data_IF_402627872726
#
_entry.id   IF_402627872726
#
_cell.length_a   1.000
_cell.length_b   1.000
_cell.length_c   1.000
_cell.angle_alpha   90.00
_cell.angle_beta   90.00
_cell.angle_gamma   90.00
#
_symmetry.space_group_name_H-M   'P 1'
#
loop_
_entity.id
_entity.type
_entity.pdbx_description
1 polymer ?
#
# COMPACT_ATOMS: atom_id res chain seq x y z
N UNK A 1 11.39 17.64 -16.21
CA UNK A 1 9.94 17.75 -16.64
C UNK A 1 9.60 16.73 -15.20
N UNK A 2 7.99 16.82 -15.09
CA UNK A 2 7.81 15.89 -13.93
C UNK A 2 7.03 15.02 -14.58
N UNK A 3 7.16 13.57 -14.09
CA UNK A 3 6.86 12.54 -14.38
C UNK A 3 5.27 12.09 -14.08
N UNK A 4 4.45 13.01 -13.11
CA UNK A 4 3.35 12.86 -12.21
C UNK A 4 2.58 13.60 -12.79
N UNK A 5 1.40 13.64 -12.32
CA UNK A 5 0.29 14.63 -12.29
C UNK A 5 0.69 15.69 -11.21
N UNK A 6 0.28 17.33 -11.60
CA UNK A 6 0.19 17.72 -10.26
C UNK A 6 -0.31 17.64 -9.07
N UNK A 7 -1.74 16.68 -9.37
CA UNK A 7 -2.28 16.60 -7.89
C UNK A 7 -1.93 15.61 -7.07
N UNK A 8 -0.91 14.96 -7.58
CA UNK A 8 -0.11 13.71 -6.98
C UNK A 8 0.91 14.83 -6.35
N UNK A 9 1.78 15.78 -6.66
CA UNK A 9 3.02 16.25 -6.57
C UNK A 9 2.70 17.01 -5.49
N UNK A 10 1.16 17.41 -5.18
CA UNK A 10 0.32 18.51 -4.23
C UNK A 10 1.07 18.08 -2.41
N UNK A 11 1.16 16.49 -2.78
CA UNK A 11 1.42 15.72 -1.80
C UNK A 11 2.71 15.09 -1.51
N UNK A 12 3.35 14.53 -2.54
CA UNK A 12 4.36 14.02 -2.58
C UNK A 12 5.20 13.96 -3.75
N UNK A 13 6.55 14.48 -3.66
CA UNK A 13 7.19 14.62 -4.20
C UNK A 13 8.18 13.73 -5.32
N UNK A 14 8.56 14.37 -6.51
CA UNK A 14 8.88 12.82 -7.38
C UNK A 14 9.77 11.93 -6.58
N UNK A 15 10.35 12.36 -5.88
CA UNK A 15 11.60 11.99 -4.94
C UNK A 15 10.66 10.92 -3.73
N UNK A 16 9.87 11.91 -3.06
CA UNK A 16 8.73 10.90 -2.19
C UNK A 16 8.09 9.98 -2.84
N UNK A 17 8.21 10.06 -4.20
CA UNK A 17 7.42 8.94 -4.66
C UNK A 17 8.56 7.56 -5.14
N UNK A 18 9.87 7.90 -5.50
CA UNK A 18 10.82 6.93 -5.69
C UNK A 18 11.00 6.53 -4.37
N UNK A 19 11.68 7.09 -3.05
CA UNK A 19 11.37 6.24 -1.85
C UNK A 19 10.11 5.61 -1.45
N UNK A 20 9.24 5.86 -1.27
CA UNK A 20 7.59 5.07 -1.58
C UNK A 20 7.91 3.57 -1.80
N UNK A 21 8.17 3.49 -3.64
CA UNK A 21 8.56 2.26 -4.62
C UNK A 21 9.67 1.63 -4.05
N UNK A 22 10.64 2.24 -3.47
CA UNK A 22 12.07 1.74 -3.18
C UNK A 22 11.62 0.48 -1.96
N UNK A 23 11.03 1.39 -1.19
CA UNK A 23 10.03 0.67 0.10
C UNK A 23 9.17 -0.48 -0.36
N UNK A 24 8.46 -0.30 -1.64
CA UNK A 24 7.68 -1.36 -1.42
C UNK A 24 9.01 -3.08 -2.24
N UNK A 25 9.62 -2.57 -2.95
CA UNK A 25 10.94 -3.34 -3.50
C UNK A 25 11.67 -3.87 -2.34
N UNK A 26 11.76 -3.05 -1.35
CA UNK A 26 12.38 -4.05 0.21
C UNK A 26 11.59 -4.36 0.47
N UNK A 27 9.99 -4.25 1.09
CA UNK A 27 9.69 -4.82 2.05
C UNK A 27 9.04 -6.46 1.05
N UNK A 28 8.67 -6.81 -0.57
CA UNK A 28 8.25 -7.68 -1.06
C UNK A 28 9.80 -8.38 -0.97
N UNK A 29 11.40 -8.12 -0.57
CA UNK A 29 12.29 -8.76 -1.09
C UNK A 29 11.94 -10.26 0.27
N UNK A 30 11.46 -9.39 1.40
CA UNK A 30 11.03 -10.73 2.60
C UNK A 30 10.32 -11.47 2.54
N UNK A 31 9.35 -11.32 1.30
CA UNK A 31 8.01 -12.09 1.53
C UNK A 31 7.63 -12.27 0.09
N UNK A 32 6.60 -13.02 0.02
CA UNK A 32 6.18 -13.93 -1.53
C UNK A 32 4.90 -13.18 -1.77
N UNK A 33 4.54 -12.61 -0.87
CA UNK A 33 3.07 -11.87 -0.92
C UNK A 33 3.50 -10.41 -1.55
N UNK A 34 2.57 -9.57 -2.15
CA UNK A 34 2.69 -8.43 -2.70
C UNK A 34 2.25 -7.37 -2.29
N UNK A 35 2.59 -6.48 -2.38
CA UNK A 35 2.12 -4.64 -2.09
C UNK A 35 1.92 -3.44 -3.18
N UNK A 36 1.00 -3.02 -3.02
CA UNK A 36 0.93 -1.56 -3.69
C UNK A 36 0.38 -1.04 -2.89
N UNK A 37 0.55 0.49 -3.49
CA UNK A 37 0.34 1.38 -3.31
C UNK A 37 -0.69 2.42 -4.13
N UNK A 38 -1.99 2.89 -3.95
CA UNK A 38 -2.52 3.87 -5.01
C UNK A 38 -2.77 4.65 -4.59
N UNK A 39 -2.74 5.62 -5.19
CA UNK A 39 -3.44 7.21 -4.89
C UNK A 39 -4.55 7.45 -5.69
N UNK A 40 -5.52 8.34 -5.41
CA UNK A 40 -6.96 8.74 -5.57
C UNK A 40 -6.20 10.34 -6.09
N UNK A 41 -7.03 11.16 -6.63
CA UNK A 41 -7.04 12.31 -7.23
C UNK A 41 -8.11 12.91 -5.67
N UNK A 42 -9.08 12.26 -5.96
CA UNK A 42 -10.04 12.39 -4.39
C UNK A 42 -11.33 11.16 -4.55
N UNK A 43 -11.88 11.42 -4.08
CA UNK A 43 -12.66 9.95 -3.22
C UNK A 43 -13.64 10.73 -2.52
N UNK A 44 -15.17 10.80 -3.01
CA UNK A 44 -16.50 11.39 -2.60
C UNK A 44 -16.87 10.67 -1.36
N UNK A 45 -16.49 9.08 -1.75
CA UNK A 45 -17.39 8.46 -0.46
C UNK A 45 -16.54 7.74 0.73
N UNK A 46 -16.44 6.28 0.91
CA UNK A 46 -15.91 5.53 2.16
C UNK A 46 -14.31 5.46 0.68
N UNK A 47 -13.46 5.58 1.91
CA UNK A 47 -12.29 5.16 1.25
C UNK A 47 -12.51 3.62 1.35
N UNK A 48 -12.09 2.83 2.18
CA UNK A 48 -12.65 1.40 2.40
C UNK A 48 -13.39 0.65 1.20
N UNK A 49 -14.72 0.82 0.61
CA UNK A 49 -15.28 1.04 -0.03
C UNK A 49 -15.03 1.17 -1.59
N UNK A 50 -13.70 2.75 -2.02
CA UNK A 50 -13.40 2.57 -2.82
C UNK A 50 -12.15 2.04 -3.01
N UNK A 51 -11.08 1.30 -2.06
CA UNK A 51 -10.04 0.66 -2.06
C UNK A 51 -10.33 -0.76 -2.56
N UNK A 52 -11.60 -1.33 -2.15
CA UNK A 52 -12.06 -2.69 -2.82
C UNK A 52 -11.81 -2.54 -4.41
N UNK A 53 -13.02 -1.33 -4.69
CA UNK A 53 -12.64 -1.75 -6.33
C UNK A 53 -11.77 -1.26 -6.67
N UNK A 54 -10.64 -0.65 -6.48
CA UNK A 54 -9.56 -0.45 -7.28
C UNK A 54 -8.66 -1.94 -6.59
N UNK A 55 -8.52 -2.96 -5.79
CA UNK A 55 -8.17 -3.67 -5.40
C UNK A 55 -8.46 -5.12 -6.96
N UNK A 56 -9.63 -4.73 -6.76
CA UNK A 56 -10.40 -6.12 -7.76
C UNK A 56 -9.92 -5.45 -9.41
N UNK A 57 -10.09 -4.03 -9.55
CA UNK A 57 -9.47 -3.91 -10.84
C UNK A 57 -8.01 -3.41 -11.01
N UNK A 58 -7.28 -3.96 -10.10
CA UNK A 58 -5.55 -4.42 -10.18
C UNK A 58 -5.25 -5.36 -10.37
N UNK A 59 -6.70 -6.20 -10.01
CA UNK A 59 -6.16 -7.87 -10.24
C UNK A 59 -5.42 -8.59 -8.87
N UNK A 60 -5.25 -7.60 -7.86
CA UNK A 60 -4.83 -7.41 -6.37
C UNK A 60 -5.28 -9.26 -6.25
N UNK A 61 -6.81 -9.42 -6.02
CA UNK A 61 -6.95 -11.20 -5.67
C UNK A 61 -6.82 -12.14 -6.39
N UNK A 62 -5.94 -11.95 -7.50
CA UNK A 62 -5.27 -13.41 -8.53
C UNK A 62 -3.94 -13.72 -8.27
N UNK A 63 -3.64 -13.46 -6.64
CA UNK A 63 -2.26 -13.66 -6.40
C UNK A 63 -2.27 -15.32 -5.64
N UNK A 64 -1.29 -16.16 -5.92
CA UNK A 64 -1.22 -17.87 -5.38
C UNK A 64 -1.66 -17.77 -3.98
N UNK A 65 -1.00 -16.57 -2.92
CA UNK A 65 -1.21 -17.20 -1.22
C UNK A 65 -2.76 -15.82 -1.09
N UNK A 66 -3.73 -15.49 -2.27
CA UNK A 66 -4.10 -14.52 -1.75
C UNK A 66 -4.05 -13.38 -0.02
N UNK A 67 -2.80 -13.38 -0.61
CA UNK A 67 -1.87 -12.57 -0.22
C UNK A 67 -1.80 -10.89 -0.20
N UNK A 68 -2.38 -10.62 -1.29
CA UNK A 68 -1.71 -8.96 -1.82
C UNK A 68 -2.02 -8.02 -0.58
N UNK A 69 -1.67 -6.72 -0.17
CA UNK A 69 -2.09 -5.71 0.58
C UNK A 69 -2.02 -4.76 -0.61
N UNK A 70 -2.73 -3.69 -0.04
CA UNK A 70 -3.24 -2.56 -1.33
C UNK A 70 -3.28 -1.07 0.11
N UNK A 71 -2.34 -0.70 -0.31
CA UNK A 71 -2.32 1.11 0.72
C UNK A 71 -3.07 1.70 -0.22
N UNK A 72 -4.07 2.33 -0.01
CA UNK A 72 -5.24 3.50 -0.76
C UNK A 72 -5.00 4.59 0.02
N UNK A 73 -4.92 5.79 -1.05
CA UNK A 73 -4.92 6.95 -0.48
C UNK A 73 -5.54 8.23 -1.62
N UNK A 74 -6.41 9.02 -0.78
CA UNK A 74 -6.79 10.24 -1.27
C UNK A 74 -6.13 11.43 -1.08
N UNK A 75 -5.67 12.09 -2.74
CA UNK A 75 -4.74 12.83 -1.85
C UNK A 75 -5.53 14.13 -1.54
N UNK A 76 -7.01 14.52 -1.86
CA UNK A 76 -7.43 16.24 -2.01
C UNK A 76 -7.92 15.76 -0.73
N UNK A 77 -8.44 14.83 0.04
CA UNK A 77 -9.55 14.42 0.81
C UNK A 77 -8.56 13.72 1.91
N UNK A 78 -7.35 13.79 1.77
CA UNK A 78 -6.44 12.81 2.92
C UNK A 78 -7.22 11.96 3.69
N UNK A 79 -7.80 11.03 2.80
CA UNK A 79 -8.12 9.32 3.67
C UNK A 79 -7.24 8.35 3.12
N UNK A 80 -6.89 7.74 3.94
CA UNK A 80 -6.43 6.21 3.80
C UNK A 80 -7.41 5.56 4.34
N UNK A 81 -6.96 3.70 3.31
CA UNK A 81 -6.99 2.87 3.61
C UNK A 81 -6.23 2.00 3.68
N UNK A 82 -5.80 0.41 4.30
CA UNK A 82 -5.60 -0.20 3.56
C UNK A 82 -5.77 -1.96 3.65
N UNK A 83 -5.90 -2.56 2.63
CA UNK A 83 -6.65 -3.84 2.52
C UNK A 83 -5.80 -5.00 2.48
N UNK A 84 -6.07 -6.14 3.13
CA UNK A 84 -5.37 -7.11 3.11
C UNK A 84 -6.08 -8.25 2.12
N UNK A 85 -5.85 -9.05 1.05
CA UNK A 85 -6.41 -10.14 1.15
C UNK A 85 -7.08 -10.89 1.94
N UNK A 86 -7.49 -11.93 1.10
CA UNK A 86 -8.26 -13.32 2.69
C UNK A 86 -7.10 -13.77 3.46
N UNK A 87 -6.02 -14.29 2.56
CA UNK A 87 -4.87 -15.14 3.54
C UNK A 87 -3.98 -14.37 4.19
N UNK A 88 -4.10 -12.94 3.79
CA UNK A 88 -3.62 -12.37 4.91
C UNK A 88 -4.47 -11.42 5.93
N UNK A 89 -5.51 -11.52 5.98
CA UNK A 89 -6.42 -11.00 6.39
C UNK A 89 -6.75 -11.82 7.61
N UNK A 90 -7.25 -13.65 7.51
CA UNK A 90 -7.12 -14.22 8.04
C UNK A 90 -6.13 -14.80 9.07
N UNK A 91 -4.68 -14.10 8.93
CA UNK A 91 -3.87 -14.60 9.60
C UNK A 91 -3.51 -13.09 10.60
N UNK A 92 -4.11 -11.84 10.71
CA UNK A 92 -3.48 -11.32 11.18
C UNK A 92 -5.15 -10.34 11.98
N UNK A 93 -6.12 -10.45 11.40
CA UNK A 93 -7.49 -9.84 11.54
C UNK A 93 -7.72 -8.48 11.99
N UNK A 94 -8.81 -8.20 12.15
CA UNK A 94 -9.49 -6.83 11.99
C UNK A 94 -8.60 -5.57 13.00
N UNK A 95 -8.40 -6.03 13.76
CA UNK A 95 -7.81 -5.20 14.52
C UNK A 95 -6.33 -4.87 13.98
N UNK A 96 -5.39 -5.40 13.29
CA UNK A 96 -4.95 -5.11 12.88
C UNK A 96 -4.40 -4.30 12.06
N UNK A 97 -5.35 -3.82 11.23
CA UNK A 97 -5.38 -3.02 9.60
C UNK A 97 -6.32 -1.77 10.62
N UNK A 98 -6.58 -1.89 11.82
CA UNK A 98 -7.47 -0.87 12.07
C UNK A 98 -6.00 -0.06 12.90
N UNK A 99 -5.33 -0.66 13.70
CA UNK A 99 -4.09 -0.02 14.41
C UNK A 99 -2.85 0.32 13.18
N UNK A 100 -2.67 -0.53 12.46
CA UNK A 100 -2.13 0.10 10.83
C UNK A 100 -2.23 1.05 10.80
N UNK A 101 -3.79 1.43 10.11
CA UNK A 101 -4.09 3.20 9.79
C UNK A 101 -4.02 3.96 10.63
N UNK A 102 -4.30 3.26 11.93
CA UNK A 102 -4.33 5.01 12.63
C UNK A 102 -3.14 5.48 13.31
N UNK A 103 -1.51 4.26 13.22
CA UNK A 103 -0.52 4.51 13.26
C UNK A 103 0.16 5.46 12.41
N UNK A 104 -0.06 4.90 10.93
CA UNK A 104 0.46 5.34 9.53
C UNK A 104 -0.47 6.97 9.59
N UNK A 105 -1.68 7.28 9.77
CA UNK A 105 -2.51 8.62 9.53
C UNK A 105 -1.37 9.83 10.70
N UNK A 106 -1.23 9.06 11.98
CA UNK A 106 -0.34 9.74 13.31
C UNK A 106 1.29 10.03 12.59
N UNK A 107 1.97 9.13 12.39
CA UNK A 107 3.41 9.48 11.51
C UNK A 107 2.91 10.26 10.70
N UNK A 108 2.03 10.24 9.40
CA UNK A 108 1.99 11.35 8.16
C UNK A 108 1.55 12.51 8.57
N UNK A 109 0.82 13.13 9.78
CA UNK A 109 0.21 13.90 10.74
C UNK A 109 2.14 14.84 10.83
N UNK A 110 2.76 13.75 11.41
CA UNK A 110 3.70 14.16 12.61
C UNK A 110 5.58 14.25 11.40
N UNK A 111 5.29 13.88 10.68
CA UNK A 111 6.10 13.72 10.08
C UNK A 111 5.78 13.72 8.58
N UNK A 112 4.87 13.49 8.10
CA UNK A 112 4.63 13.74 6.93
C UNK A 112 3.91 12.73 5.99
N UNK A 113 3.53 12.83 4.27
CA UNK A 113 2.93 11.54 4.07
C UNK A 113 4.15 10.58 3.51
N UNK A 114 5.08 11.19 3.14
CA UNK A 114 6.47 10.28 2.76
C UNK A 114 6.94 9.27 3.84
N UNK A 115 7.01 9.57 4.99
CA UNK A 115 7.41 9.17 6.41
C UNK A 115 6.32 8.04 6.53
N UNK A 116 5.11 8.35 6.60
CA UNK A 116 4.32 7.72 6.84
C UNK A 116 3.58 6.57 5.66
N UNK A 117 3.81 6.65 4.66
CA UNK A 117 3.65 5.88 3.41
C UNK A 117 4.88 4.36 3.72
N UNK A 118 6.27 4.84 3.58
CA UNK A 118 7.11 4.14 3.69
C UNK A 118 7.21 3.78 5.21
N UNK A 119 6.48 4.06 6.27
CA UNK A 119 6.26 3.18 7.75
C UNK A 119 5.51 2.42 7.43
N UNK A 120 4.13 2.63 6.61
CA UNK A 120 3.53 1.72 6.49
C UNK A 120 3.87 0.61 5.59
N UNK A 121 4.42 0.71 4.49
CA UNK A 121 4.66 -0.30 3.49
C UNK A 121 5.61 -1.25 4.52
N UNK A 122 6.72 -0.72 5.10
CA UNK A 122 7.74 -1.92 6.07
C UNK A 122 7.25 -2.52 6.73
N UNK A 123 5.86 -2.04 7.88
CA UNK A 123 5.25 -2.76 8.63
C UNK A 123 4.19 -3.76 8.13
N UNK A 124 3.98 -3.70 7.10
CA UNK A 124 2.93 -4.40 6.73
C UNK A 124 4.28 -5.31 5.71
N UNK A 125 5.48 -5.34 5.48
CA UNK A 125 6.47 -6.45 4.84
C UNK A 125 7.13 -6.99 5.75
N UNK A 126 6.82 -6.45 7.12
CA UNK A 126 7.07 -7.61 8.80
C UNK A 126 6.34 -8.34 8.69
N UNK A 127 5.11 -7.73 8.39
CA UNK A 127 3.77 -8.80 8.67
C UNK A 127 3.50 -9.64 7.97
N UNK A 128 4.12 -9.42 6.52
CA UNK A 128 3.64 -10.63 5.53
C UNK A 128 5.04 -11.74 5.60
N UNK A 129 6.17 -11.07 5.67
CA UNK A 129 7.55 -11.55 5.85
C UNK A 129 7.02 -12.86 6.84
N UNK A 130 6.54 -12.25 7.96
CA UNK A 130 6.12 -13.18 8.96
C UNK A 130 5.31 -14.27 8.71
N UNK A 131 4.35 -13.98 8.07
CA UNK A 131 2.87 -15.31 7.51
C UNK A 131 3.57 -15.95 6.24
N UNK A 132 4.17 -15.56 5.11
CA UNK A 132 4.42 -15.29 3.87
C UNK A 132 5.98 -15.15 3.76
N UNK A 133 6.98 -16.12 3.84
CA UNK A 133 8.03 -15.55 4.06
C UNK A 133 8.71 -16.21 2.42
N UNK A 134 9.46 -15.23 1.69
CA UNK A 134 10.04 -15.49 0.46
C UNK A 134 10.70 -16.68 0.08
N UNK A 135 10.15 -17.27 -0.57
CA UNK A 135 10.87 -18.61 -1.33
C UNK A 135 11.66 -18.59 -2.59
N UNK A 136 13.01 -19.38 -2.88
CA UNK A 136 13.87 -19.06 -4.21
C UNK A 136 12.96 -18.99 -5.52
N UNK A 137 11.79 -19.48 -5.74
CA UNK A 137 11.28 -19.41 -6.89
C UNK A 137 10.33 -18.26 -7.01
N UNK A 138 10.07 -17.10 -5.93
CA UNK A 138 9.06 -16.47 -6.40
C UNK A 138 9.35 -15.20 -7.17
N UNK A 139 8.73 -14.53 -7.79
CA UNK A 139 8.29 -13.75 -8.63
C UNK A 139 7.18 -12.54 -8.47
N UNK A 140 7.53 -11.37 -8.62
CA UNK A 140 6.47 -10.50 -8.36
C UNK A 140 5.23 -10.60 -9.13
N UNK A 141 4.10 -10.55 -9.10
CA UNK A 141 2.80 -10.75 -9.94
C UNK A 141 2.66 -9.45 -10.16
N UNK A 142 2.57 -8.24 -9.39
CA UNK A 142 2.32 -7.07 -9.66
C UNK A 142 3.27 -6.13 -10.23
N UNK A 143 2.94 -5.12 -10.19
CA UNK A 143 4.12 -3.76 -10.60
C UNK A 143 4.77 -3.36 -9.33
N UNK A 144 6.33 -2.67 -8.68
CA UNK A 144 6.22 -2.14 -7.69
C UNK A 144 6.11 -0.58 -7.65
N UNK A 145 5.91 -0.22 -8.79
CA UNK A 145 5.18 1.38 -8.95
C UNK A 145 4.16 1.50 -8.16
N UNK A 146 3.80 2.85 -7.39
CA UNK A 146 3.17 3.67 -7.22
C UNK A 146 2.11 3.33 -7.79
N UNK A 147 0.28 3.21 -8.01
CA UNK A 147 -0.03 3.25 -9.44
C UNK A 147 -1.14 4.38 -9.05
N UNK A 148 -1.63 5.17 -9.87
CA UNK A 148 -2.34 6.32 -10.35
C UNK A 148 -4.31 5.81 -10.42
N UNK A 149 -4.80 6.63 -9.83
CA UNK A 149 -6.31 6.44 -10.38
C UNK A 149 -6.99 7.73 -11.14
#
# INVERSE_FOLDING_TARGET
MARHPRWVRALLSEDDLEAVARAVVQAEGHTSAEIRVHLDHACAGDALQRAIKVFERLGMHKTAGRNAVLVYVSVTDRKLAVIGDKGIHERVGEDYWQGLVAGVLLRMREQGPRDGLVHAVAEIGTALGHHFPRRPHDKNALSDEVSLG
#
